data_IF_447296922992
#
_entry.id   IF_447296922992
#
_cell.length_a   1.000
_cell.length_b   1.000
_cell.length_c   1.000
_cell.angle_alpha   90.00
_cell.angle_beta   90.00
_cell.angle_gamma   90.00
#
_symmetry.space_group_name_H-M   'P 1'
#
loop_
_entity.id
_entity.type
_entity.pdbx_description
1 polymer ?
#
# COMPACT_ATOMS: atom_id res chain seq x y z
N UNK A 1 -19.11 15.67 -7.20
CA UNK A 1 -17.75 15.08 -6.73
C UNK A 1 -18.00 13.94 -5.48
N UNK A 2 -17.88 12.97 -6.23
CA UNK A 2 -17.43 11.54 -5.24
C UNK A 2 -15.46 11.50 -5.26
N UNK A 3 -15.54 12.16 -4.41
CA UNK A 3 -14.17 11.18 -3.49
C UNK A 3 -13.89 10.39 -2.77
N UNK A 4 -14.18 9.43 -3.21
CA UNK A 4 -13.76 8.00 -2.26
C UNK A 4 -14.00 6.84 -3.27
N UNK A 5 -12.89 5.79 -4.07
CA UNK A 5 -13.57 4.52 -4.36
C UNK A 5 -11.92 4.12 -4.20
N UNK A 6 -10.99 3.83 -3.61
CA UNK A 6 -9.93 2.50 -3.87
C UNK A 6 -11.37 1.40 -3.49
N UNK A 7 -11.93 0.94 -4.63
CA UNK A 7 -12.83 -0.72 -4.09
C UNK A 7 -11.28 -1.74 -4.06
N UNK A 8 -11.36 -2.19 -2.66
CA UNK A 8 -9.81 -3.11 -2.52
C UNK A 8 -10.59 -4.58 -2.97
N UNK A 9 -10.02 -5.58 -3.70
CA UNK A 9 -10.66 -6.89 -3.87
C UNK A 9 -9.66 -7.88 -3.50
N UNK A 10 -9.86 -8.52 -2.74
CA UNK A 10 -8.83 -9.91 -2.66
C UNK A 10 -9.59 -10.88 -3.28
N UNK A 11 -8.34 -11.49 -3.55
CA UNK A 11 -8.40 -12.93 -4.38
C UNK A 11 -7.34 -13.61 -4.44
N UNK A 12 -7.92 -15.40 -4.16
CA UNK A 12 -7.14 -16.40 -3.49
C UNK A 12 -6.17 -16.57 -5.56
N UNK A 13 -4.60 -16.56 -5.43
CA UNK A 13 -4.11 -17.16 -6.97
C UNK A 13 -3.94 -18.37 -7.13
N UNK A 14 -3.59 -19.17 -8.04
CA UNK A 14 -3.54 -20.16 -8.93
C UNK A 14 -2.90 -21.04 -7.36
N UNK A 15 -1.74 -20.77 -7.24
CA UNK A 15 -0.26 -21.34 -6.60
C UNK A 15 -0.28 -20.93 -5.25
N UNK A 16 -1.69 -20.78 -4.47
CA UNK A 16 -1.89 -20.65 -3.09
C UNK A 16 -1.46 -19.67 -1.73
N UNK A 17 -1.44 -18.34 -3.05
CA UNK A 17 -1.25 -17.44 -2.19
C UNK A 17 -2.64 -16.21 -2.06
N UNK A 18 -2.47 -15.16 -1.53
CA UNK A 18 -3.53 -14.36 -1.90
C UNK A 18 -3.21 -12.80 -2.66
N UNK A 19 -3.46 -11.96 -3.63
CA UNK A 19 -3.21 -10.97 -3.91
C UNK A 19 -5.07 -10.10 -3.89
N UNK A 20 -4.29 -8.60 -3.91
CA UNK A 20 -5.92 -7.66 -3.96
C UNK A 20 -5.01 -6.58 -5.12
N UNK A 21 -6.65 -6.00 -5.62
CA UNK A 21 -6.02 -4.89 -6.47
C UNK A 21 -6.80 -3.68 -5.90
N UNK A 22 -6.10 -2.86 -6.46
CA UNK A 22 -6.78 -1.30 -6.48
C UNK A 22 -6.08 -0.16 -7.07
N UNK A 23 -7.02 0.56 -7.24
CA UNK A 23 -7.01 2.01 -8.01
C UNK A 23 -6.38 2.94 -7.72
N UNK A 24 -5.03 3.30 -7.95
CA UNK A 24 -3.98 4.87 -7.61
C UNK A 24 -4.14 5.64 -8.12
N UNK A 25 -4.43 6.58 -7.98
CA UNK A 25 -4.78 8.08 -8.33
C UNK A 25 -3.54 8.65 -9.08
N UNK A 26 -3.63 8.95 -10.29
CA UNK A 26 -2.75 9.87 -10.90
C UNK A 26 -1.33 10.41 -10.24
N UNK A 27 -2.30 11.61 -8.83
CA UNK A 27 -1.17 12.19 -7.94
C UNK A 27 -0.17 11.14 -7.35
N UNK A 28 -0.64 10.20 -7.67
CA UNK A 28 -0.07 9.31 -5.83
C UNK A 28 1.02 8.35 -6.77
N UNK A 29 0.71 8.00 -8.24
CA UNK A 29 1.50 7.40 -9.44
C UNK A 29 2.94 7.36 -8.74
N UNK A 30 3.55 8.49 -8.80
CA UNK A 30 4.91 9.03 -9.11
C UNK A 30 5.75 8.59 -7.93
N UNK A 31 4.68 8.21 -6.41
CA UNK A 31 5.73 8.28 -5.47
C UNK A 31 5.48 6.00 -5.22
N UNK A 32 5.03 5.66 -6.08
CA UNK A 32 4.21 4.26 -5.61
C UNK A 32 5.83 3.03 -6.60
N UNK A 33 6.29 2.44 -6.09
CA UNK A 33 7.32 1.53 -6.49
C UNK A 33 6.85 0.39 -5.88
N UNK A 34 7.26 -0.62 -6.97
CA UNK A 34 7.57 -2.45 -6.42
C UNK A 34 8.10 -2.86 -5.04
N UNK A 35 7.45 -3.27 -4.49
CA UNK A 35 8.15 -4.10 -2.92
C UNK A 35 7.71 -2.88 -2.09
N UNK A 36 7.04 -2.05 -2.06
CA UNK A 36 6.56 -0.95 -0.99
C UNK A 36 5.59 -1.50 -0.04
N UNK A 37 5.79 -1.43 0.76
CA UNK A 37 4.65 -1.89 1.82
C UNK A 37 3.35 -1.23 1.51
N UNK A 38 2.21 -2.02 2.00
CA UNK A 38 0.71 -1.34 1.85
C UNK A 38 0.18 -2.12 3.04
N UNK A 39 -0.49 -0.89 3.93
CA UNK A 39 -1.60 -1.01 5.43
C UNK A 39 -2.85 -1.61 4.54
N UNK A 40 -3.57 -2.41 4.51
CA UNK A 40 -5.11 -2.72 4.10
C UNK A 40 -5.47 -3.21 4.99
N UNK A 41 -6.96 -2.22 5.44
CA UNK A 41 -7.46 -2.27 6.45
C UNK A 41 -9.13 -2.81 5.93
N UNK A 42 -9.64 -3.58 6.50
CA UNK A 42 -10.72 -4.15 5.98
C UNK A 42 -11.77 -3.21 6.34
N UNK A 43 -12.46 -2.50 6.07
CA UNK A 43 -14.20 -1.97 6.32
C UNK A 43 -15.00 -2.85 7.01
N UNK A 44 -15.31 -4.20 6.71
CA UNK A 44 -16.31 -5.25 7.46
C UNK A 44 -15.31 -5.15 8.90
N UNK A 45 -14.01 -5.08 9.24
CA UNK A 45 -13.91 -5.45 10.38
C UNK A 45 -12.62 -3.98 10.99
N UNK A 46 -13.35 -3.12 12.27
CA UNK A 46 -12.59 -2.00 12.31
C UNK A 46 -10.83 -2.59 12.66
N UNK A 47 -9.90 -1.70 12.34
CA UNK A 47 -8.76 -2.19 12.67
C UNK A 47 -8.65 -1.95 13.63
N UNK A 48 -9.16 -0.88 15.04
CA UNK A 48 -8.78 -1.14 16.27
C UNK A 48 -8.31 -2.11 16.99
N UNK A 49 -9.71 -2.95 16.37
CA UNK A 49 -9.84 -4.32 17.40
C UNK A 49 -9.45 -5.91 16.70
N UNK A 50 -9.41 -4.98 15.44
CA UNK A 50 -9.14 -7.27 14.55
C UNK A 50 -7.21 -6.33 13.80
N UNK A 51 -6.81 -5.22 13.76
CA UNK A 51 -5.54 -4.77 13.20
C UNK A 51 -6.05 -4.51 11.97
N UNK A 52 -4.54 -4.59 10.82
CA UNK A 52 -4.93 -4.26 9.19
C UNK A 52 -3.31 -5.84 8.87
N UNK A 53 -4.23 -5.71 7.60
CA UNK A 53 -3.60 -6.73 6.80
C UNK A 53 -1.89 -5.87 6.29
N UNK A 54 -0.90 -6.90 5.72
CA UNK A 54 0.38 -6.55 5.66
C UNK A 54 0.23 -6.87 4.06
N UNK A 55 0.71 -5.87 2.97
CA UNK A 55 0.66 -6.04 1.90
C UNK A 55 1.95 -5.57 1.27
N UNK A 56 2.77 -6.21 -0.04
CA UNK A 56 3.53 -5.31 -0.75
C UNK A 56 3.23 -5.49 -2.10
N UNK A 57 3.52 -3.86 -2.74
CA UNK A 57 3.44 -3.68 -4.16
C UNK A 57 4.14 -5.09 -5.01
N UNK A 58 3.14 -5.77 -5.72
CA UNK A 58 4.27 -6.80 -6.71
C UNK A 58 3.73 -6.14 -8.14
N UNK A 59 2.61 -5.63 -8.77
CA UNK A 59 2.50 -4.92 -9.83
C UNK A 59 1.76 -3.77 -10.27
N UNK A 60 2.22 -3.04 -10.79
CA UNK A 60 1.48 -1.64 -11.04
C UNK A 60 1.63 -1.52 -12.91
N UNK A 61 0.05 -1.87 -12.79
CA UNK A 61 0.09 -1.14 -14.74
C UNK A 61 0.81 0.34 -15.20
N UNK A 62 1.58 0.11 -15.86
CA UNK A 62 1.71 1.19 -17.14
C UNK A 62 0.95 1.84 -17.92
N UNK A 63 -0.21 1.38 -17.79
CA UNK A 63 -1.85 1.84 -18.23
C UNK A 63 -2.48 2.37 -17.28
N UNK A 64 -3.33 3.61 -17.62
CA UNK A 64 -4.33 4.06 -17.04
C UNK A 64 -5.45 2.96 -17.09
N UNK A 65 -6.64 2.49 -15.78
CA UNK A 65 -7.71 1.80 -16.06
C UNK A 65 -8.67 3.27 -16.01
N UNK A 66 -9.21 3.01 -17.17
CA UNK A 66 -10.54 4.29 -16.96
C UNK A 66 -9.86 5.73 -17.39
N UNK A 67 -10.34 6.64 -16.69
CA UNK A 67 -9.82 8.31 -17.49
C UNK A 67 -9.06 8.30 -16.61
N UNK A 68 -8.60 8.18 -15.10
CA UNK A 68 -7.50 8.95 -14.75
C UNK A 68 -6.64 7.91 -13.29
N UNK A 69 -6.69 7.01 -13.41
CA UNK A 69 -6.27 5.95 -12.18
C UNK A 69 -5.32 4.72 -12.73
N UNK A 70 -4.10 4.28 -11.87
CA UNK A 70 -3.73 3.32 -12.19
C UNK A 70 -3.98 2.02 -11.57
N UNK A 71 -3.94 1.00 -12.21
CA UNK A 71 -4.14 -0.31 -11.34
C UNK A 71 -2.82 -1.15 -10.47
N UNK A 72 -3.01 -1.34 -9.41
CA UNK A 72 -2.05 -1.73 -8.78
C UNK A 72 -2.48 -3.33 -7.92
N UNK A 73 -1.86 -4.12 -8.03
CA UNK A 73 -1.70 -5.69 -7.24
C UNK A 73 -0.60 -6.04 -6.04
N UNK A 74 -1.23 -5.89 -4.82
CA UNK A 74 -0.40 -6.23 -3.95
C UNK A 74 -0.80 -7.76 -3.43
N UNK A 75 0.42 -8.59 -3.15
CA UNK A 75 0.85 -9.48 -2.43
C UNK A 75 0.25 -9.90 -1.05
N UNK A 76 0.02 -10.92 -0.46
CA UNK A 76 -0.03 -10.87 1.14
C UNK A 76 1.09 -11.92 1.22
N UNK A 77 2.22 -12.23 1.65
CA UNK A 77 2.97 -13.09 1.89
C UNK A 77 3.01 -13.79 3.01
N UNK A 78 2.51 -12.74 4.24
CA UNK A 78 2.03 -13.68 5.17
C UNK A 78 0.61 -13.88 5.71
N UNK A 79 -0.41 -14.14 4.10
CA UNK A 79 -1.29 -14.91 3.91
C UNK A 79 -2.37 -13.77 4.25
N UNK A 80 -4.05 -13.66 4.62
CA UNK A 80 -4.50 -12.78 5.11
C UNK A 80 -5.12 -13.02 6.60
N UNK A 81 -3.59 -13.20 7.46
CA UNK A 81 -3.29 -12.98 9.01
C UNK A 81 -3.19 -11.37 8.93
N UNK A 82 -3.77 -10.46 9.94
CA UNK A 82 -3.81 -9.55 10.48
C UNK A 82 -2.54 -9.08 11.68
N UNK A 83 -2.39 -8.14 11.87
CA UNK A 83 -1.15 -7.74 12.95
C UNK A 83 -1.85 -8.29 14.31
N UNK A 84 -2.85 -8.41 14.32
CA UNK A 84 -3.71 -9.05 15.75
C UNK A 84 -3.60 -10.79 15.93
N UNK A 85 -2.46 -11.09 14.55
CA UNK A 85 -2.56 -12.59 14.73
C UNK A 85 -3.95 -13.31 14.41
N UNK A 86 -5.09 -12.67 13.93
CA UNK A 86 -6.32 -13.19 13.57
C UNK A 86 -6.06 -13.61 12.02
N UNK A 87 -6.18 -14.70 11.41
CA UNK A 87 -6.62 -15.23 10.19
C UNK A 87 -7.98 -14.57 9.74
N UNK A 88 -8.14 -13.98 8.45
CA UNK A 88 -9.29 -13.86 8.04
C UNK A 88 -9.97 -14.81 6.86
N UNK A 89 -10.98 -15.33 7.05
CA UNK A 89 -11.06 -16.13 5.89
C UNK A 89 -12.20 -14.91 5.01
N UNK A 90 -11.39 -15.83 3.90
CA UNK A 90 -11.81 -14.78 2.39
C UNK A 90 -12.86 -15.06 2.37
N UNK A 91 -14.15 -13.64 2.44
CA UNK A 91 -15.42 -13.94 1.90
C UNK A 91 -15.85 -12.94 0.38
N UNK A 92 -16.25 -13.38 -0.82
CA UNK A 92 -16.19 -12.68 -1.74
C UNK A 92 -16.86 -11.01 -1.43
N UNK A 93 -16.62 -10.07 -1.97
CA UNK A 93 -17.16 -8.71 -1.79
C UNK A 93 -16.97 -7.77 -0.58
N UNK A 94 -15.87 -8.42 -0.40
CA UNK A 94 -14.80 -7.57 0.91
C UNK A 94 -14.40 -6.69 0.33
N UNK A 95 -15.54 -5.52 1.08
CA UNK A 95 -14.21 -3.83 0.67
C UNK A 95 -13.55 -3.89 1.24
N UNK A 96 -11.78 -3.01 0.97
CA UNK A 96 -11.16 -2.60 2.02
C UNK A 96 -10.46 -1.63 1.49
N UNK A 97 -9.42 -0.56 2.55
CA UNK A 97 -8.79 0.14 1.88
C UNK A 97 -7.24 0.08 2.20
N UNK A 98 -6.83 0.29 0.97
CA UNK A 98 -5.06 0.37 1.01
C UNK A 98 -4.33 1.97 1.21
N UNK A 99 -3.33 1.53 2.03
CA UNK A 99 -2.28 2.84 1.63
C UNK A 99 -1.14 2.71 2.09
N UNK A 100 -0.53 2.81 0.73
CA UNK A 100 0.89 2.63 0.69
C UNK A 100 1.86 3.92 1.37
N UNK A 101 2.32 2.75 2.12
CA UNK A 101 3.80 3.83 2.74
C UNK A 101 5.06 3.93 1.66
N UNK A 102 4.79 5.31 2.17
CA UNK A 102 5.89 6.36 1.08
C UNK A 102 7.05 5.60 1.75
N UNK A 103 8.20 5.45 1.94
CA UNK A 103 9.76 5.77 2.09
C UNK A 103 10.00 7.10 2.46
N UNK A 104 9.48 7.68 3.69
CA UNK A 104 10.45 8.99 3.51
C UNK A 104 11.79 8.90 3.81
N UNK A 105 12.27 9.59 2.63
CA UNK A 105 14.19 9.20 2.68
C UNK A 105 14.51 10.82 2.64
N UNK A 106 13.53 11.82 2.34
CA UNK A 106 14.15 13.20 2.12
C UNK A 106 13.79 14.50 2.95
N UNK A 107 13.67 13.98 4.07
CA UNK A 107 13.47 15.32 5.42
C UNK A 107 14.79 15.07 6.27
N UNK A 108 15.21 13.78 6.55
CA UNK A 108 16.82 14.13 7.52
C UNK A 108 17.82 14.29 6.71
N UNK A 109 17.89 14.01 5.69
CA UNK A 109 18.91 13.94 4.85
C UNK A 109 19.04 15.28 4.35
N UNK A 110 17.79 16.25 4.18
CA UNK A 110 17.86 17.58 4.02
C UNK A 110 18.10 18.28 5.02
N UNK A 111 18.10 17.94 6.78
CA UNK A 111 18.67 18.08 7.74
C UNK A 111 20.09 18.57 7.77
N UNK A 112 20.80 17.15 7.46
CA UNK A 112 22.18 16.64 7.81
C UNK A 112 22.71 17.61 6.74
N UNK A 113 22.22 17.85 5.21
CA UNK A 113 23.16 18.74 4.13
C UNK A 113 23.17 20.46 4.73
N UNK A 114 22.47 20.63 5.70
CA UNK A 114 22.21 22.23 6.56
C UNK A 114 23.42 22.19 7.34
N UNK A 115 23.72 21.21 8.13
CA UNK A 115 24.71 21.24 9.25
C UNK A 115 26.55 21.00 8.81
N UNK A 116 26.40 20.76 7.84
CA UNK A 116 27.73 20.76 7.08
C UNK A 116 28.78 21.86 7.77
N UNK A 117 29.40 21.31 8.75
CA UNK A 117 30.67 22.79 9.28
C UNK A 117 31.63 23.11 8.93
N UNK A 118 31.65 24.38 9.43
CA UNK A 118 32.24 25.43 8.76
C UNK A 118 34.18 25.04 9.38
N UNK A 119 34.58 23.97 8.99
CA UNK A 119 36.09 23.28 9.76
C UNK A 119 36.95 23.00 8.01
N UNK A 120 37.33 24.49 7.42
CA UNK A 120 38.48 23.89 6.78
C UNK A 120 39.62 25.10 6.78
N UNK A 121 39.90 26.06 7.89
CA UNK A 121 40.95 26.45 7.69
C UNK A 121 41.54 26.79 8.76
N UNK A 122 42.54 26.50 9.43
CA UNK A 122 43.92 26.96 9.93
C UNK A 122 44.80 26.26 9.81
#
# INVERSE_FOLDING_TARGET
MEVNKPLFYIAKAEAGGYWGEFQVGQSGMGKVQLGQKVIVRLDAFPYQEHGYLKGRIEYLSDFTSGDTSYLAKVSFPEGLVTTHKKQLLLKDGLVANAEIVAKERTLIARLFNSLAPFWEKY
#
